data_IF_742913416128
#
_entry.id   IF_742913416128
#
_cell.length_a   1.000
_cell.length_b   1.000
_cell.length_c   1.000
_cell.angle_alpha   90.00
_cell.angle_beta   90.00
_cell.angle_gamma   90.00
#
_symmetry.space_group_name_H-M   'P 1'
#
loop_
_entity.id
_entity.type
_entity.pdbx_description
1 polymer ?
#
# COMPACT_ATOMS: atom_id res chain seq x y z
N UNK A 1 8.33 22.01 53.62
CA UNK A 1 7.41 22.42 53.01
C UNK A 1 5.98 21.70 52.64
N UNK A 2 5.05 23.12 52.41
CA UNK A 2 3.72 22.92 52.46
C UNK A 2 3.03 22.24 51.68
N UNK A 3 2.26 21.79 51.71
CA UNK A 3 0.96 20.92 51.28
C UNK A 3 1.29 21.37 49.56
N UNK A 4 0.69 22.87 49.97
CA UNK A 4 0.08 23.73 49.07
C UNK A 4 1.06 23.88 47.59
N UNK A 5 1.96 23.65 48.28
CA UNK A 5 3.77 23.30 47.00
C UNK A 5 3.56 21.89 46.05
N UNK A 6 2.92 20.99 46.87
CA UNK A 6 3.38 20.08 45.93
C UNK A 6 1.94 19.16 44.91
N UNK A 7 0.64 20.21 45.77
CA UNK A 7 -0.59 20.16 44.93
C UNK A 7 -0.11 21.25 43.41
N UNK A 8 0.17 22.21 43.64
CA UNK A 8 0.72 23.27 42.57
C UNK A 8 1.55 22.57 41.41
N UNK A 9 2.84 21.89 41.87
CA UNK A 9 3.82 21.22 41.34
C UNK A 9 3.06 19.80 40.70
N UNK A 10 1.95 18.99 41.07
CA UNK A 10 1.37 18.30 40.45
C UNK A 10 0.84 18.60 39.41
N UNK A 11 -0.76 20.09 39.43
CA UNK A 11 -1.24 20.26 38.38
C UNK A 11 -0.57 20.89 37.40
N UNK A 12 1.26 21.44 37.96
CA UNK A 12 1.88 22.02 36.35
C UNK A 12 2.00 20.56 35.88
N UNK A 13 2.67 19.43 36.01
CA UNK A 13 2.66 18.15 35.58
C UNK A 13 1.84 17.82 34.60
N UNK A 14 0.51 17.81 35.49
CA UNK A 14 -0.37 17.23 34.85
C UNK A 14 -1.07 17.93 33.51
N UNK A 15 -1.10 19.20 33.79
CA UNK A 15 -1.34 20.14 32.28
C UNK A 15 0.18 20.13 31.42
N UNK A 16 1.18 19.80 31.85
CA UNK A 16 2.23 19.40 30.80
C UNK A 16 2.31 17.93 30.10
N UNK A 17 1.86 16.91 30.86
CA UNK A 17 1.26 15.81 30.27
C UNK A 17 0.15 15.87 29.13
N UNK A 18 -0.78 16.68 29.42
CA UNK A 18 -2.34 16.92 28.73
C UNK A 18 -1.78 17.48 27.31
N UNK A 19 -0.83 18.44 27.49
CA UNK A 19 -0.33 19.10 26.41
C UNK A 19 0.21 18.38 25.60
N UNK A 20 0.95 17.13 26.11
CA UNK A 20 1.92 16.69 25.46
C UNK A 20 1.22 15.34 24.28
N UNK A 21 -0.08 15.28 24.97
CA UNK A 21 -1.38 14.74 24.21
C UNK A 21 -1.08 14.83 22.59
N UNK A 22 -0.03 14.53 21.73
CA UNK A 22 0.12 14.97 20.95
C UNK A 22 -1.20 14.59 19.80
N UNK A 23 -2.19 15.38 19.28
CA UNK A 23 -2.94 15.28 18.57
C UNK A 23 -2.14 15.16 17.26
N UNK A 24 -2.07 13.72 16.49
CA UNK A 24 -1.49 13.36 15.76
C UNK A 24 -2.49 14.37 14.60
N UNK A 25 -1.88 15.32 13.97
CA UNK A 25 -3.01 15.58 12.94
C UNK A 25 -3.70 14.86 12.00
N UNK A 26 -5.41 15.09 12.57
CA UNK A 26 -6.13 13.78 11.63
C UNK A 26 -5.65 13.83 10.10
N UNK A 27 -5.83 12.67 9.26
CA UNK A 27 -5.36 12.58 8.11
C UNK A 27 -6.65 13.33 7.26
N UNK A 28 -6.46 14.11 6.62
CA UNK A 28 -7.53 15.16 6.02
C UNK A 28 -7.44 15.04 4.68
N UNK A 29 -5.95 14.87 4.08
CA UNK A 29 -6.03 14.41 2.19
C UNK A 29 -6.15 13.07 1.97
N UNK A 30 -6.41 13.22 0.59
CA UNK A 30 -6.44 11.65 -0.04
C UNK A 30 -5.04 10.92 -0.31
N UNK A 31 -4.34 11.52 -0.17
CA UNK A 31 -3.09 10.63 -0.41
C UNK A 31 -2.43 10.23 0.99
N UNK A 32 -2.66 10.91 2.30
CA UNK A 32 -2.38 10.47 3.58
C UNK A 32 -3.15 9.21 3.74
N UNK A 33 -4.75 9.25 3.57
CA UNK A 33 -5.38 8.48 3.78
C UNK A 33 -5.04 6.63 3.53
N UNK A 34 -4.39 7.46 1.82
CA UNK A 34 -4.16 5.96 1.23
C UNK A 34 -2.92 5.37 2.05
N UNK A 35 -1.99 6.17 2.10
CA UNK A 35 -0.83 5.65 3.03
C UNK A 35 -1.36 5.24 3.98
N UNK A 36 -2.03 5.28 5.22
CA UNK A 36 -2.99 4.80 6.26
C UNK A 36 -3.50 3.78 6.19
N UNK A 37 -4.29 3.34 4.82
CA UNK A 37 -5.32 2.75 4.36
C UNK A 37 -4.46 1.25 3.83
N UNK A 38 -2.58 1.54 2.90
CA UNK A 38 -2.17 0.92 2.39
C UNK A 38 -1.84 -0.39 3.08
N UNK A 39 -1.73 -0.96 3.87
CA UNK A 39 -1.46 -2.28 5.05
C UNK A 39 -2.73 -2.86 5.14
N UNK A 40 -4.21 -2.67 5.03
CA UNK A 40 -5.57 -3.32 5.09
C UNK A 40 -5.41 -3.70 3.37
N UNK A 41 -5.22 -2.47 2.44
CA UNK A 41 -4.75 -3.17 1.00
C UNK A 41 -4.22 -3.81 0.69
N UNK A 42 -3.15 -4.42 1.22
CA UNK A 42 -1.56 -5.16 1.24
C UNK A 42 -2.11 -6.68 1.91
N UNK A 43 -2.75 -6.17 2.88
CA UNK A 43 -3.10 -7.88 3.34
C UNK A 43 -4.68 -8.27 2.51
N UNK A 44 -5.43 -7.55 2.20
CA UNK A 44 -6.53 -8.00 1.34
C UNK A 44 -5.81 -8.90 0.31
N UNK A 45 -4.61 -8.11 -0.59
CA UNK A 45 -4.14 -8.52 -1.71
C UNK A 45 -3.36 -9.83 -1.42
N UNK A 46 -2.90 -10.14 -0.38
CA UNK A 46 -2.00 -11.56 -0.23
C UNK A 46 -2.84 -12.46 0.42
N UNK A 47 -4.27 -12.42 0.85
CA UNK A 47 -5.39 -13.17 1.35
C UNK A 47 -6.17 -14.14 -0.10
N UNK A 48 -6.28 -12.62 -0.91
CA UNK A 48 -6.84 -13.39 -2.32
C UNK A 48 -5.95 -14.04 -3.10
N UNK A 49 -4.27 -13.51 -3.03
CA UNK A 49 -3.31 -14.31 -3.67
C UNK A 49 -3.08 -15.80 -3.07
N UNK A 50 -3.50 -16.07 -1.81
CA UNK A 50 -3.24 -17.25 -1.25
C UNK A 50 -4.23 -18.04 -1.82
N UNK A 51 -5.48 -17.40 -2.37
CA UNK A 51 -6.44 -18.57 -2.90
C UNK A 51 -6.43 -19.27 -4.65
N UNK A 52 -5.25 -18.56 -5.23
CA UNK A 52 -5.17 -18.58 -6.30
C UNK A 52 -3.60 -19.45 -6.81
N UNK A 53 -2.66 -18.94 -5.84
CA UNK A 53 -1.72 -19.82 -6.16
C UNK A 53 -1.14 -21.02 -6.08
N UNK A 54 -1.88 -21.61 -5.75
CA UNK A 54 -1.62 -22.99 -5.69
C UNK A 54 -2.04 -23.56 -7.08
N UNK A 55 -2.78 -23.00 -7.89
CA UNK A 55 -3.20 -23.02 -9.22
C UNK A 55 -2.47 -22.39 -9.84
N UNK A 56 -1.92 -21.39 -10.26
CA UNK A 56 -1.12 -21.25 -11.03
C UNK A 56 0.58 -21.15 -10.78
N UNK A 57 0.62 -22.14 -9.57
CA UNK A 57 2.37 -22.50 -9.13
C UNK A 57 2.15 -23.78 -9.82
N UNK A 58 0.76 -24.90 -10.25
CA UNK A 58 1.40 -25.96 -10.65
C UNK A 58 0.99 -25.71 -12.26
N UNK A 59 0.73 -24.92 -12.53
CA UNK A 59 0.63 -24.55 -14.48
C UNK A 59 1.49 -23.64 -14.95
N UNK A 60 2.53 -23.52 -13.82
CA UNK A 60 3.97 -22.89 -14.08
C UNK A 60 4.82 -23.49 -14.50
N UNK A 61 5.11 -23.48 -16.24
CA UNK A 61 6.21 -24.32 -16.47
C UNK A 61 7.19 -23.71 -16.67
N UNK A 62 7.42 -22.88 -16.42
CA UNK A 62 9.27 -21.67 -16.38
C UNK A 62 9.64 -22.10 -14.93
N UNK A 63 10.98 -22.62 -15.51
CA UNK A 63 12.46 -22.88 -14.50
C UNK A 63 12.63 -21.78 -13.98
N UNK A 64 12.57 -20.40 -14.41
CA UNK A 64 12.94 -19.49 -14.47
C UNK A 64 11.70 -18.33 -13.76
N UNK A 65 12.26 -17.32 -12.69
CA UNK A 65 11.71 -16.14 -12.22
C UNK A 65 11.29 -15.31 -13.25
N UNK A 66 10.33 -14.91 -13.34
CA UNK A 66 10.11 -13.46 -14.50
C UNK A 66 10.38 -12.10 -13.84
N UNK A 67 10.28 -12.04 -12.34
CA UNK A 67 10.52 -11.13 -11.57
C UNK A 67 11.65 -11.76 -10.59
N UNK A 68 12.92 -11.09 -11.37
CA UNK A 68 14.46 -11.87 -10.27
C UNK A 68 14.69 -10.26 -9.61
N UNK A 69 16.21 -10.80 -9.08
CA UNK A 69 16.71 -9.85 -8.60
C UNK A 69 16.95 -8.16 -8.76
N UNK A 70 17.04 -8.13 -10.87
CA UNK A 70 17.01 -7.08 -10.84
C UNK A 70 15.97 -5.67 -10.77
N UNK A 71 14.82 -6.49 -11.00
CA UNK A 71 13.45 -6.03 -10.73
C UNK A 71 13.80 -5.65 -9.48
N UNK A 72 14.10 -6.19 -8.28
CA UNK A 72 13.83 -5.66 -6.63
C UNK A 72 15.16 -4.52 -6.67
N UNK A 73 15.84 -4.95 -7.80
CA UNK A 73 17.07 -3.31 -7.44
C UNK A 73 16.46 -2.48 -7.97
N UNK A 74 16.01 -2.85 -9.02
CA UNK A 74 15.21 -1.44 -9.63
C UNK A 74 14.29 -0.45 -8.43
N UNK A 75 13.34 -1.53 -7.72
CA UNK A 75 12.95 -0.92 -6.49
C UNK A 75 13.54 -0.18 -5.50
N UNK A 76 15.26 -0.73 -5.17
CA UNK A 76 15.86 0.27 -4.67
C UNK A 76 16.48 1.52 -4.85
N UNK A 77 16.26 1.69 -6.11
CA UNK A 77 16.68 2.71 -6.88
C UNK A 77 16.65 3.90 -7.22
N UNK A 78 16.91 5.07 -7.85
CA UNK A 78 16.08 6.17 -7.93
C UNK A 78 15.13 6.06 -8.75
N UNK A 79 15.33 4.74 -9.29
CA UNK A 79 13.93 4.30 -10.79
C UNK A 79 12.91 3.34 -9.74
N UNK A 80 12.23 3.61 -8.75
CA UNK A 80 11.69 2.83 -7.86
C UNK A 80 10.52 3.14 -8.73
N UNK A 81 9.99 4.96 -8.76
CA UNK A 81 8.77 5.25 -9.32
C UNK A 81 8.83 4.18 -10.75
N UNK A 82 9.42 4.48 -11.59
CA UNK A 82 9.30 4.06 -12.88
C UNK A 82 8.61 2.41 -13.01
N UNK A 83 9.89 1.57 -12.38
CA UNK A 83 9.87 0.30 -12.08
C UNK A 83 8.33 -0.45 -11.65
N UNK A 84 7.86 0.71 -10.42
CA UNK A 84 6.56 0.22 -9.94
C UNK A 84 5.53 0.52 -10.85
N UNK A 85 5.43 1.58 -11.44
CA UNK A 85 4.66 1.71 -12.70
C UNK A 85 4.65 0.81 -14.11
N UNK A 86 5.33 0.82 -14.33
CA UNK A 86 5.89 -0.34 -15.06
C UNK A 86 5.52 -1.45 -15.16
N UNK A 87 5.65 -2.30 -13.17
CA UNK A 87 4.87 -3.43 -13.39
C UNK A 87 3.63 -3.30 -12.95
N UNK A 88 3.05 -2.69 -12.17
CA UNK A 88 1.00 -2.51 -12.30
C UNK A 88 0.82 -2.21 -13.62
N UNK A 89 1.53 -1.74 -14.69
CA UNK A 89 0.70 -1.73 -16.14
C UNK A 89 1.24 -2.92 -16.55
N UNK A 90 2.42 -3.47 -16.28
CA UNK A 90 2.18 -4.84 -17.23
C UNK A 90 0.73 -6.15 -16.29
N UNK A 91 1.24 -5.99 -15.03
CA UNK A 91 0.17 -6.68 -14.61
C UNK A 91 -1.75 -6.38 -14.92
N UNK A 92 -2.21 -5.16 -14.80
CA UNK A 92 -3.69 -4.83 -15.29
C UNK A 92 -3.59 -4.56 -16.59
N UNK A 93 -2.56 -4.53 -17.47
CA UNK A 93 -2.81 -4.77 -18.93
C UNK A 93 -2.66 -6.09 -19.64
N UNK A 94 -1.88 -7.11 -19.44
CA UNK A 94 -1.69 -8.50 -19.89
C UNK A 94 -1.81 -9.66 -18.28
N UNK A 95 -1.36 -9.05 -17.36
CA UNK A 95 -1.28 -10.69 -16.58
C UNK A 95 -2.99 -10.98 -16.17
N UNK A 96 -3.58 -9.95 -15.62
CA UNK A 96 -4.61 -10.19 -14.46
C UNK A 96 -6.10 -10.27 -15.86
N UNK A 97 -5.78 -9.57 -16.90
CA UNK A 97 -6.84 -9.49 -18.26
C UNK A 97 -6.94 -10.83 -18.92
N UNK A 98 -5.54 -11.54 -18.84
CA UNK A 98 -5.35 -12.80 -19.62
C UNK A 98 -5.92 -14.16 -18.57
N UNK A 99 -5.41 -13.85 -17.29
CA UNK A 99 -5.99 -14.67 -16.39
C UNK A 99 -7.36 -14.83 -16.21
N UNK A 100 -8.58 -13.71 -16.40
CA UNK A 100 -9.48 -13.68 -16.59
C UNK A 100 -10.58 -14.19 -17.15
N UNK A 101 -9.34 -13.75 -18.63
CA UNK A 101 -10.52 -14.36 -20.14
C UNK A 101 -9.70 -16.48 -19.87
N UNK A 102 -8.79 -16.79 -18.97
CA UNK A 102 -8.61 -18.20 -19.10
C UNK A 102 -9.71 -18.74 -18.18
N UNK A 103 -10.69 -18.05 -17.65
CA UNK A 103 -11.62 -18.81 -16.59
C UNK A 103 -12.45 -19.62 -17.09
N UNK A 104 -12.47 -20.90 -16.86
CA UNK A 104 -13.00 -21.78 -17.35
C UNK A 104 -14.10 -22.69 -16.25
N UNK A 105 -14.89 -23.22 -16.51
CA UNK A 105 -15.53 -24.23 -15.22
C UNK A 105 -14.86 -24.35 -14.27
N UNK A 106 -13.70 -25.01 -14.42
CA UNK A 106 -12.63 -25.53 -13.16
C UNK A 106 -11.71 -24.65 -12.21
N UNK A 107 -12.05 -23.14 -12.69
CA UNK A 107 -11.26 -22.04 -12.25
C UNK A 107 -11.93 -20.99 -11.79
N UNK A 108 -13.67 -21.56 -12.12
CA UNK A 108 -14.90 -20.53 -11.79
C UNK A 108 -14.89 -20.07 -10.47
N UNK A 109 -14.63 -20.56 -9.73
CA UNK A 109 -13.85 -20.49 -7.89
C UNK A 109 -13.27 -19.42 -7.46
N UNK A 110 -11.77 -19.25 -8.57
CA UNK A 110 -10.86 -18.64 -8.44
C UNK A 110 -11.12 -17.58 -8.93
N UNK A 111 -11.96 -16.56 -9.83
CA UNK A 111 -12.13 -15.58 -10.30
C UNK A 111 -12.47 -14.54 -9.62
N UNK A 112 -13.32 -14.63 -8.43
CA UNK A 112 -13.40 -13.14 -7.73
C UNK A 112 -12.05 -12.91 -6.90
N UNK A 113 -11.37 -13.50 -6.85
CA UNK A 113 -10.12 -13.19 -6.15
C UNK A 113 -8.72 -13.10 -6.69
N UNK A 114 -9.59 -13.30 -8.91
CA UNK A 114 -8.52 -12.69 -9.52
C UNK A 114 -8.86 -11.22 -9.78
N UNK A 115 -10.52 -11.21 -9.96
CA UNK A 115 -11.18 -9.64 -10.21
C UNK A 115 -11.05 -8.65 -8.62
N UNK A 116 -11.04 -9.43 -7.24
CA UNK A 116 -10.90 -8.55 -6.20
C UNK A 116 -9.01 -8.17 -6.37
N UNK A 117 -8.24 -8.78 -7.02
CA UNK A 117 -6.59 -8.77 -7.39
C UNK A 117 -6.74 -7.05 -7.93
N UNK A 118 -7.61 -7.40 -9.50
CA UNK A 118 -7.35 -6.54 -10.35
C UNK A 118 -7.58 -5.35 -10.10
N UNK A 119 -8.70 -5.02 -8.99
CA UNK A 119 -9.73 -4.10 -8.55
C UNK A 119 -8.12 -3.56 -7.42
N UNK A 120 -7.96 -3.89 -6.39
CA UNK A 120 -6.62 -3.51 -5.76
C UNK A 120 -5.62 -2.59 -6.62
N UNK A 121 -4.75 -3.73 -7.90
CA UNK A 121 -4.07 -2.68 -8.12
C UNK A 121 -4.41 -2.03 -8.91
N UNK A 122 -5.41 -1.73 -10.08
CA UNK A 122 -6.00 -0.63 -10.32
C UNK A 122 -6.21 0.62 -9.62
N UNK A 123 -6.89 0.48 -7.98
CA UNK A 123 -7.31 1.95 -7.05
C UNK A 123 -5.63 1.87 -6.62
N UNK A 124 -4.47 0.80 -6.11
CA UNK A 124 -3.42 1.46 -6.07
C UNK A 124 -2.57 2.15 -7.50
N UNK A 125 -2.78 1.88 -8.22
CA UNK A 125 -2.14 2.88 -9.43
C UNK A 125 -2.59 4.28 -10.01
N UNK A 126 -4.24 4.01 -9.77
CA UNK A 126 -4.59 5.68 -9.48
C UNK A 126 -4.04 6.19 -7.92
N UNK A 127 -4.19 5.42 -6.97
CA UNK A 127 -3.69 6.36 -5.61
C UNK A 127 -2.83 6.82 -5.28
N UNK A 128 -1.50 6.42 -6.42
CA UNK A 128 0.12 6.60 -6.30
C UNK A 128 0.22 7.41 -7.54
N UNK A 129 -0.74 7.18 -8.84
CA UNK A 129 -0.55 8.22 -9.87
C UNK A 129 -1.18 9.80 -8.95
N UNK A 130 -2.06 10.06 -8.49
CA UNK A 130 -3.13 11.32 -7.91
C UNK A 130 -2.17 11.68 -6.79
N UNK A 131 -1.04 10.75 -6.16
CA UNK A 131 -0.47 11.60 -4.98
C UNK A 131 0.97 11.76 -5.11
N UNK A 132 1.69 11.27 -6.44
CA UNK A 132 3.18 11.43 -6.90
C UNK A 132 2.62 12.78 -7.69
N UNK A 133 1.68 12.78 -8.24
CA UNK A 133 1.58 14.08 -9.23
C UNK A 133 0.63 15.60 -8.28
N UNK A 134 0.69 15.19 -7.18
CA UNK A 134 0.13 16.48 -6.29
C UNK A 134 1.60 16.73 -5.53
N UNK A 135 2.35 15.75 -5.34
CA UNK A 135 3.72 16.47 -4.28
C UNK A 135 4.74 17.60 -5.24
N UNK A 136 4.53 17.91 -6.57
CA UNK A 136 4.93 18.78 -7.11
C UNK A 136 4.55 20.22 -7.12
N UNK A 137 2.98 20.07 -6.52
CA UNK A 137 2.42 21.65 -6.30
C UNK A 137 2.53 22.06 -4.66
N UNK A 138 3.06 21.16 -3.52
CA UNK A 138 2.63 21.67 -2.41
C UNK A 138 4.08 21.05 -1.52
N UNK A 139 5.15 21.99 -1.47
CA UNK A 139 5.88 21.87 -1.07
C UNK A 139 5.55 21.87 1.35
N UNK A 140 5.78 21.32 1.56
CA UNK A 140 5.32 21.38 2.96
C UNK A 140 4.38 19.91 4.03
N UNK A 141 3.75 19.25 3.33
CA UNK A 141 3.89 18.12 4.19
C UNK A 141 3.98 17.12 4.13
N UNK A 142 4.82 16.35 5.29
CA UNK A 142 5.36 15.06 5.28
C UNK A 142 4.56 13.97 5.30
N UNK A 143 3.94 13.80 3.88
CA UNK A 143 3.33 12.25 3.44
C UNK A 143 4.19 11.82 2.72
N UNK A 144 5.31 11.29 3.28
CA UNK A 144 5.97 10.46 2.34
C UNK A 144 5.68 9.41 1.59
N UNK A 145 5.00 9.36 0.37
CA UNK A 145 4.71 8.14 -0.50
C UNK A 145 6.37 8.19 -1.06
N UNK A 146 7.09 7.38 -0.68
CA UNK A 146 8.52 6.35 -0.92
C UNK A 146 7.87 6.14 -2.39
N UNK A 147 8.48 6.38 -3.46
CA UNK A 147 8.71 6.33 -5.00
C UNK A 147 9.78 7.31 -4.85
#
# INVERSE_FOLDING_TARGET
MTPQSLLLSTLGLLSLLSSAAWSSPMCTNQCCRFVEGFPVRLKKLRENYSQIRDFYEANNDLDSALLDQSVENSFNSQFACQAMDGLLEFYLTTVLPTAMAEVTETIMDLKPHVESILQIFDELKEDVNKCVSSQHTHTHTHTHIVC
#
